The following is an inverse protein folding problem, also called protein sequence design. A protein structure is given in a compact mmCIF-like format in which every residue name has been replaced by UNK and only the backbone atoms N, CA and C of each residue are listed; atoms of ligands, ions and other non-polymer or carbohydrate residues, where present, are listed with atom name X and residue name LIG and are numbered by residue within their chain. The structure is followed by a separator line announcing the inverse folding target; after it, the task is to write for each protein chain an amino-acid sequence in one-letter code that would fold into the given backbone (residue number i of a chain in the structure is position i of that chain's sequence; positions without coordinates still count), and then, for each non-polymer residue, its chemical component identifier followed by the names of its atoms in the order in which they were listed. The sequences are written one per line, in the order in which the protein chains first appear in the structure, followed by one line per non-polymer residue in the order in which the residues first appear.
data_IF_068283885783
#
_entry.id   IF_068283885783
#
_cell.length_a   1.000
_cell.length_b   1.000
_cell.length_c   1.000
_cell.angle_alpha   90.00
_cell.angle_beta   90.00
_cell.angle_gamma   90.00
#
_symmetry.space_group_name_H-M   'P 1'
#
loop_
_entity.id
_entity.type
_entity.pdbx_description
1 polymer ?
#
# COMPACT_ATOMS: atom_id res chain seq x y z
N UNK A 1 -18.43 10.75 22.83
CA UNK A 1 -17.50 9.83 23.04
C UNK A 1 -17.46 8.70 22.49
N UNK A 2 -18.02 8.36 21.18
CA UNK A 2 -18.03 7.48 20.09
C UNK A 2 -17.14 6.34 20.80
N UNK A 3 -17.68 5.02 20.31
CA UNK A 3 -16.61 3.77 21.05
C UNK A 3 -15.64 3.24 20.17
N UNK A 4 -14.27 3.08 20.13
CA UNK A 4 -13.53 2.89 18.86
C UNK A 4 -13.60 0.86 18.86
N UNK A 5 -14.38 0.36 19.02
CA UNK A 5 -14.78 -1.14 18.85
C UNK A 5 -14.19 -1.85 17.85
N UNK A 6 -14.18 -1.38 16.47
CA UNK A 6 -13.74 -1.77 15.50
C UNK A 6 -12.33 -1.76 14.85
N UNK A 7 -11.98 -0.57 14.61
CA UNK A 7 -10.38 -0.65 14.90
C UNK A 7 -9.54 -1.44 15.66
N UNK A 8 -10.35 -2.50 16.98
CA UNK A 8 -9.73 -2.82 17.37
C UNK A 8 -9.95 -4.45 17.30
N UNK A 9 -10.43 -4.69 16.73
CA UNK A 9 -10.44 -6.38 15.81
C UNK A 9 -9.27 -6.45 15.21
N UNK A 10 -9.04 -5.82 14.05
CA UNK A 10 -7.39 -6.13 13.60
C UNK A 10 -6.36 -6.24 14.48
N UNK A 11 -7.04 -4.88 15.37
CA UNK A 11 -5.88 -4.94 16.49
C UNK A 11 -5.69 -5.56 17.70
N UNK A 12 -6.74 -6.86 17.51
CA UNK A 12 -6.37 -7.49 18.80
C UNK A 12 -5.48 -8.81 18.16
N UNK A 13 -5.00 -8.79 16.76
CA UNK A 13 -4.40 -9.73 16.57
C UNK A 13 -3.17 -9.05 16.47
N UNK A 14 -2.32 -8.17 16.75
CA UNK A 14 -1.68 -6.96 17.18
C UNK A 14 -1.34 -7.53 18.81
N UNK A 15 -2.02 -7.19 19.14
CA UNK A 15 -2.52 -7.16 21.36
C UNK A 15 -2.17 -8.33 21.82
N UNK A 16 -2.40 -9.45 20.93
CA UNK A 16 -2.44 -10.69 21.46
C UNK A 16 -0.87 -11.20 21.15
N UNK A 17 0.08 -10.84 21.10
CA UNK A 17 2.11 -10.71 20.89
C UNK A 17 2.27 -11.85 19.94
N UNK A 18 1.22 -12.43 18.79
CA UNK A 18 1.86 -12.79 17.84
C UNK A 18 2.07 -12.49 16.35
N UNK A 19 1.95 -11.27 16.56
CA UNK A 19 2.51 -10.08 14.96
C UNK A 19 3.77 -9.02 15.56
N UNK A 20 3.77 -8.43 14.04
CA UNK A 20 5.08 -7.69 14.24
C UNK A 20 4.85 -6.77 14.86
N UNK A 21 5.93 -6.06 15.66
CA UNK A 21 5.13 -4.61 16.72
C UNK A 21 5.15 -3.36 15.02
N UNK A 22 4.49 -2.84 15.22
CA UNK A 22 4.07 -2.12 14.23
C UNK A 22 3.87 -0.84 15.18
N UNK A 23 4.94 0.44 14.99
CA UNK A 23 4.72 1.29 15.57
C UNK A 23 3.73 2.85 14.58
N UNK A 24 2.75 3.30 15.20
CA UNK A 24 2.03 4.60 14.45
C UNK A 24 3.38 5.36 14.30
N UNK A 25 3.21 5.71 12.80
CA UNK A 25 4.44 6.46 12.18
C UNK A 25 3.73 8.09 12.01
N UNK A 26 2.34 7.95 11.13
CA UNK A 26 1.00 9.07 11.09
C UNK A 26 0.07 9.16 11.45
N UNK A 27 -0.87 9.77 11.58
CA UNK A 27 -2.59 10.01 11.47
C UNK A 27 -2.79 11.14 11.39
N UNK A 28 -3.44 11.03 10.54
CA UNK A 28 -4.29 12.46 10.14
C UNK A 28 -6.23 12.12 9.72
N UNK A 29 -6.47 12.68 10.54
CA UNK A 29 -8.28 13.00 9.95
C UNK A 29 -8.71 14.26 9.74
N UNK A 30 -9.72 14.25 8.78
CA UNK A 30 -10.36 15.46 8.16
C UNK A 30 -11.80 14.96 7.68
N UNK A 31 -12.42 16.10 7.67
CA UNK A 31 -13.89 16.09 7.88
C UNK A 31 -14.51 16.71 6.45
N UNK A 32 -15.02 16.63 5.98
CA UNK A 32 -15.80 17.43 4.83
C UNK A 32 -17.50 16.72 4.90
N UNK A 33 -18.05 17.50 4.19
CA UNK A 33 -19.73 17.53 4.14
C UNK A 33 -20.04 17.03 2.55
N UNK A 34 -20.63 16.26 2.24
CA UNK A 34 -21.38 15.88 1.22
C UNK A 34 -22.73 16.02 1.11
N UNK A 35 -23.44 16.29 0.03
CA UNK A 35 -24.93 16.63 0.26
C UNK A 35 -25.39 16.63 1.89
N UNK A 36 -24.74 17.54 2.34
CA UNK A 36 -25.32 18.21 3.85
C UNK A 36 -25.13 16.85 4.65
N UNK A 37 -24.09 16.11 4.57
CA UNK A 37 -23.80 14.78 5.93
C UNK A 37 -22.31 15.03 5.40
N UNK A 38 -21.97 14.88 6.49
CA UNK A 38 -20.51 14.90 7.39
C UNK A 38 -19.98 13.34 7.12
N UNK A 39 -18.39 13.52 6.16
CA UNK A 39 -18.07 12.38 6.38
C UNK A 39 -16.88 12.91 7.01
N UNK A 40 -16.04 11.98 7.36
CA UNK A 40 -14.97 11.65 8.10
C UNK A 40 -13.58 10.34 7.08
N UNK A 41 -12.59 11.22 7.29
CA UNK A 41 -11.65 10.36 6.69
C UNK A 41 -10.79 10.16 7.85
N UNK A 42 -10.51 9.42 8.12
CA UNK A 42 -8.73 9.06 9.00
C UNK A 42 -7.86 7.99 8.03
N UNK A 43 -6.62 8.65 8.43
CA UNK A 43 -5.20 8.56 7.61
C UNK A 43 -4.24 7.62 8.56
N UNK A 44 -4.56 6.13 8.85
CA UNK A 44 -3.40 5.92 9.61
C UNK A 44 -1.94 5.29 8.90
N UNK A 45 -0.57 5.42 9.19
CA UNK A 45 0.53 4.94 8.35
C UNK A 45 1.40 4.15 9.54
N UNK A 46 1.48 2.92 9.54
CA UNK A 46 1.95 2.11 10.49
C UNK A 46 3.33 1.13 9.72
N UNK A 47 4.21 1.48 10.33
CA UNK A 47 5.90 0.81 10.20
C UNK A 47 5.79 -0.66 11.13
N UNK A 48 6.58 -1.37 10.16
CA UNK A 48 6.87 -2.63 10.55
C UNK A 48 8.32 -2.39 11.44
N UNK A 49 8.85 -3.39 12.88
CA UNK A 49 10.35 -2.92 13.40
C UNK A 49 10.69 -4.07 13.07
N UNK A 50 10.45 -5.00 12.62
CA UNK A 50 10.96 -6.35 11.92
C UNK A 50 12.09 -6.07 11.55
N UNK A 51 12.77 -5.31 10.85
CA UNK A 51 14.12 -4.58 9.62
C UNK A 51 14.53 -3.24 10.04
N UNK A 52 14.34 -2.69 11.18
CA UNK A 52 14.70 -1.72 11.37
C UNK A 52 16.05 -0.87 10.98
N UNK A 53 15.97 0.51 10.46
CA UNK A 53 17.48 1.05 9.84
C UNK A 53 17.13 2.24 9.42
N UNK A 54 18.33 2.85 9.30
CA UNK A 54 18.24 4.32 8.41
C UNK A 54 17.94 3.83 7.31
N UNK A 55 17.28 4.30 6.13
CA UNK A 55 16.77 4.89 4.93
C UNK A 55 17.72 4.35 4.20
N UNK A 56 19.34 5.08 4.12
CA UNK A 56 20.01 4.77 3.33
C UNK A 56 20.56 3.41 3.59
N UNK A 57 21.00 2.98 4.90
CA UNK A 57 21.68 1.83 5.13
C UNK A 57 21.39 0.47 5.36
N UNK A 58 19.36 0.32 5.26
CA UNK A 58 19.21 -0.51 5.31
C UNK A 58 17.89 -0.98 3.74
N UNK A 59 18.46 -1.71 3.27
CA UNK A 59 17.72 -2.42 2.09
C UNK A 59 17.53 -3.81 2.06
N UNK A 60 16.55 -4.17 1.41
CA UNK A 60 15.97 -5.79 0.90
C UNK A 60 15.19 -6.02 1.91
N UNK A 61 15.13 -7.50 2.37
CA UNK A 61 14.88 -8.83 2.71
C UNK A 61 15.59 -8.87 3.67
N UNK A 62 15.52 -9.28 5.18
CA UNK A 62 16.46 -9.85 5.80
C UNK A 62 16.44 -11.77 5.52
N UNK A 63 17.35 -12.46 6.01
CA UNK A 63 16.65 -14.22 5.91
C UNK A 63 15.21 -14.40 6.63
N UNK A 64 14.66 -13.75 7.12
CA UNK A 64 13.13 -14.08 7.97
C UNK A 64 12.24 -13.41 6.85
N UNK A 65 12.14 -13.05 5.88
CA UNK A 65 11.33 -12.23 4.69
C UNK A 65 10.77 -10.86 5.25
N UNK A 66 11.21 -10.46 6.37
CA UNK A 66 10.83 -9.28 6.63
C UNK A 66 11.72 -8.31 5.87
N UNK A 67 11.18 -7.41 5.06
CA UNK A 67 11.43 -6.02 4.23
C UNK A 67 11.71 -5.26 5.15
N UNK A 68 13.23 -4.03 4.71
CA UNK A 68 13.00 -2.82 5.23
C UNK A 68 12.02 -1.94 4.79
N UNK A 69 11.57 -1.00 5.13
CA UNK A 69 11.09 0.19 5.38
C UNK A 69 9.29 -0.19 4.99
N UNK A 70 8.74 -1.64 5.21
CA UNK A 70 7.70 -2.13 5.41
C UNK A 70 6.62 -1.01 6.24
N UNK A 71 5.41 -0.63 5.57
CA UNK A 71 4.59 0.58 6.05
C UNK A 71 3.52 -0.07 5.81
N UNK A 72 2.39 -0.33 6.34
CA UNK A 72 0.76 -0.60 5.97
C UNK A 72 0.14 1.10 6.43
N UNK A 73 -0.40 1.12 5.21
CA UNK A 73 -1.13 2.62 5.02
C UNK A 73 -2.90 2.26 4.91
N UNK A 74 -3.71 2.49 6.19
CA UNK A 74 -4.91 2.31 5.87
C UNK A 74 -5.98 3.32 6.28
N UNK A 75 -6.78 3.28 5.22
CA UNK A 75 -8.18 4.81 5.00
C UNK A 75 -8.95 4.08 5.56
N UNK A 76 -9.50 4.73 6.64
CA UNK A 76 -10.97 4.82 6.87
C UNK A 76 -11.70 5.97 6.93
N UNK A 77 -12.57 5.55 6.62
CA UNK A 77 -14.19 5.93 6.35
C UNK A 77 -15.20 5.93 7.12
N UNK A 78 -16.05 7.14 7.21
CA UNK A 78 -17.21 7.08 8.00
C UNK A 78 -18.04 8.56 7.25
N UNK A 79 -19.59 7.54 7.54
CA UNK A 79 -20.38 8.04 6.64
C UNK A 79 -21.77 7.71 7.09
N UNK A 80 -23.08 8.51 7.80
CA UNK A 80 -24.12 8.10 8.09
C UNK A 80 -23.99 6.70 9.13
N UNK A 81 -23.18 6.25 10.48
CA UNK A 81 -22.97 5.87 11.06
C UNK A 81 -22.48 3.74 10.44
N UNK A 82 -21.98 4.17 8.53
CA UNK A 82 -21.50 3.04 7.85
C UNK A 82 -20.12 3.29 8.55
N UNK A 83 -18.95 2.28 8.57
CA UNK A 83 -17.18 2.55 8.83
C UNK A 83 -16.72 1.83 7.77
N UNK A 84 -15.50 2.09 7.06
CA UNK A 84 -15.63 1.37 5.98
C UNK A 84 -13.86 1.54 5.65
N UNK A 85 -12.55 0.60 6.10
CA UNK A 85 -11.08 0.66 6.00
C UNK A 85 -10.55 0.04 4.77
N UNK A 86 -9.50 0.35 4.27
CA UNK A 86 -8.86 0.36 2.73
C UNK A 86 -7.67 0.23 3.40
N UNK A 87 -7.02 -1.15 3.09
CA UNK A 87 -5.23 -0.96 3.59
C UNK A 87 -4.45 -1.35 1.99
N UNK A 88 -3.54 -0.81 2.26
CA UNK A 88 -2.54 -1.11 1.17
C UNK A 88 -1.17 -1.26 2.15
N UNK A 89 -0.09 -1.69 1.73
CA UNK A 89 1.09 -2.12 1.81
C UNK A 89 2.56 -1.70 1.18
N UNK A 90 3.15 -1.12 1.35
CA UNK A 90 4.41 -0.81 0.55
C UNK A 90 5.77 -1.49 1.28
N UNK A 91 6.80 -1.31 0.63
CA UNK A 91 7.96 -2.07 1.24
C UNK A 91 9.51 -1.80 0.13
N UNK A 92 10.62 -2.11 0.78
CA UNK A 92 11.83 -2.40 -0.08
C UNK A 92 11.16 -4.12 -0.87
N UNK A 93 12.43 -3.76 -1.74
CA UNK A 93 11.86 -4.95 -2.54
C UNK A 93 12.37 -6.56 -2.21
N UNK A 94 11.64 -7.32 -1.39
CA UNK A 94 11.75 -8.86 -1.12
C UNK A 94 13.26 -9.36 -1.64
N UNK A 95 14.31 -8.97 -2.17
CA UNK A 95 15.29 -9.63 -2.08
C UNK A 95 16.41 -9.37 -1.32
N UNK A 96 17.23 -10.21 -1.02
CA UNK A 96 18.43 -9.97 -0.45
C UNK A 96 19.41 -8.96 -1.21
N UNK A 97 19.35 -7.65 -1.19
CA UNK A 97 20.08 -6.79 -1.72
C UNK A 97 20.55 -5.70 -0.64
N UNK A 98 21.88 -4.82 -1.55
CA UNK A 98 22.05 -3.84 -0.55
C UNK A 98 22.66 -2.45 -1.53
N UNK A 99 22.57 -1.82 -0.61
CA UNK A 99 22.93 -0.40 -1.41
C UNK A 99 24.48 0.74 -0.79
N UNK A 100 25.51 -0.24 -0.78
CA UNK A 100 26.62 0.37 -0.54
C UNK A 100 26.77 2.28 -0.22
N UNK A 101 26.64 2.79 0.87
CA UNK A 101 27.57 4.26 1.04
C UNK A 101 28.51 4.40 0.32
N UNK A 102 28.52 5.02 -0.61
CA UNK A 102 30.19 5.53 -0.95
C UNK A 102 30.12 6.93 -1.13
N UNK A 103 31.00 7.72 -1.82
CA UNK A 103 31.24 8.81 -2.32
C UNK A 103 30.46 9.37 -3.41
N UNK A 104 30.00 8.63 -4.29
CA UNK A 104 29.03 8.83 -5.67
C UNK A 104 27.39 9.31 -4.76
N UNK A 105 26.57 9.99 -5.96
CA UNK A 105 25.75 10.74 -5.65
C UNK A 105 24.57 9.84 -5.57
N UNK A 106 24.67 8.73 -6.22
CA UNK A 106 23.49 7.23 -5.45
C UNK A 106 24.40 6.01 -6.24
N UNK A 107 24.70 5.55 -4.92
CA UNK A 107 25.21 4.29 -4.72
C UNK A 107 24.09 3.22 -5.72
N UNK A 108 25.05 2.30 -5.96
CA UNK A 108 24.07 1.20 -7.07
C UNK A 108 23.85 0.46 -6.14
N UNK A 109 22.61 0.00 -6.29
CA UNK A 109 22.26 -1.20 -6.18
C UNK A 109 22.92 -2.81 -6.07
N UNK A 110 23.36 -3.18 -4.98
CA UNK A 110 24.00 -4.47 -5.50
C UNK A 110 22.91 -6.05 -4.88
N UNK A 111 22.91 -6.72 -5.46
CA UNK A 111 22.08 -8.60 -5.28
C UNK A 111 23.28 -9.13 -4.31
N UNK A 112 22.74 -9.47 -3.11
CA UNK A 112 23.66 -10.29 -2.83
C UNK A 112 23.42 -11.91 -3.06
N UNK A 113 23.99 -12.56 -3.07
CA UNK A 113 24.04 -14.32 -3.78
C UNK A 113 23.93 -14.47 -2.97
N UNK A 114 22.80 -15.97 -2.55
CA UNK A 114 22.69 -16.44 -1.35
C UNK A 114 21.83 -17.52 -1.76
N UNK A 115 21.82 -18.46 -1.48
CA UNK A 115 20.92 -20.01 -1.71
C UNK A 115 19.70 -19.71 -0.57
N UNK A 116 19.34 -18.99 -0.21
CA UNK A 116 18.14 -18.82 0.62
C UNK A 116 17.49 -17.70 -0.23
N UNK A 117 17.58 -16.94 -1.50
CA UNK A 117 16.70 -16.06 -1.83
C UNK A 117 15.40 -16.32 -1.99
N UNK A 118 15.59 -17.65 -2.98
CA UNK A 118 14.06 -17.71 -3.23
C UNK A 118 13.02 -18.12 -1.87
N UNK A 119 13.64 -18.62 -0.75
CA UNK A 119 12.79 -18.95 0.32
C UNK A 119 12.77 -17.72 1.23
N UNK A 120 13.38 -17.14 0.97
CA UNK A 120 13.37 -15.57 2.11
C UNK A 120 12.44 -14.70 0.55
N UNK A 121 12.09 -14.67 -0.45
CA UNK A 121 10.75 -13.92 -0.91
C UNK A 121 9.76 -14.85 -0.53
N UNK A 122 9.77 -16.36 -0.32
CA UNK A 122 8.85 -17.18 -0.47
C UNK A 122 7.86 -16.77 1.37
N UNK A 123 8.90 -16.69 2.66
CA UNK A 123 8.72 -16.60 3.57
C UNK A 123 7.89 -14.98 3.57
N UNK A 124 8.35 -14.16 2.69
CA UNK A 124 7.78 -12.58 2.45
C UNK A 124 6.25 -12.97 2.11
N UNK A 125 5.92 -13.22 0.83
CA UNK A 125 4.73 -13.62 0.76
C UNK A 125 3.73 -14.81 1.61
N UNK A 126 4.36 -15.62 2.09
CA UNK A 126 3.36 -16.25 3.07
C UNK A 126 2.96 -15.33 4.20
N UNK A 127 4.65 -14.39 4.77
CA UNK A 127 3.35 -14.13 6.04
C UNK A 127 2.48 -12.32 5.10
N UNK A 128 2.92 -12.41 4.08
CA UNK A 128 1.61 -10.85 3.13
C UNK A 128 0.09 -12.25 3.73
N UNK A 129 0.32 -13.24 2.77
CA UNK A 129 -0.76 -14.10 2.67
C UNK A 129 -1.24 -14.52 3.61
N UNK A 130 -0.78 -14.96 4.64
CA UNK A 130 -1.30 -14.99 6.33
C UNK A 130 -2.12 -13.63 7.14
N UNK A 131 -1.66 -12.64 6.75
CA UNK A 131 -2.06 -11.38 7.20
C UNK A 131 -3.41 -10.90 6.44
N UNK A 132 -3.02 -10.98 5.65
CA UNK A 132 -4.11 -9.58 3.92
C UNK A 132 -4.94 -10.62 3.33
N UNK A 133 -4.61 -12.01 2.86
CA UNK A 133 -4.83 -12.61 2.05
C UNK A 133 -4.37 -12.45 0.71
N UNK A 134 -5.49 -12.55 -0.31
CA UNK A 134 -4.30 -12.24 -1.76
C UNK A 134 -3.53 -11.23 -1.92
N UNK A 135 -2.65 -11.25 -2.79
CA UNK A 135 -1.40 -10.40 -2.32
C UNK A 135 -1.21 -10.07 -4.08
N UNK A 136 -1.25 -8.53 -4.10
CA UNK A 136 -0.73 -8.28 -5.85
C UNK A 136 0.16 -7.29 -5.60
N UNK A 137 1.30 -7.67 -6.64
CA UNK A 137 2.81 -6.61 -6.27
C UNK A 137 2.64 -5.71 -6.99
N UNK A 138 2.72 -4.20 -7.30
CA UNK A 138 2.89 -3.19 -7.78
C UNK A 138 4.56 -2.71 -7.51
N UNK A 139 5.06 -3.15 -9.00
CA UNK A 139 7.08 -2.72 -9.02
C UNK A 139 6.91 -1.24 -9.75
N UNK A 140 7.23 -0.33 -8.94
CA UNK A 140 7.25 1.49 -9.54
C UNK A 140 8.99 1.16 -10.00
N UNK A 141 9.67 0.59 -10.00
CA UNK A 141 11.23 0.67 -10.58
C UNK A 141 11.29 0.69 -11.83
N UNK A 142 12.39 1.75 -12.47
CA UNK A 142 12.78 2.15 -13.52
C UNK A 142 13.15 0.58 -14.35
N UNK A 143 13.07 0.40 -15.70
CA UNK A 143 13.71 -0.77 -16.44
C UNK A 143 15.02 -0.38 -16.92
N UNK A 144 15.74 0.57 -16.38
CA UNK A 144 16.91 1.37 -17.49
C UNK A 144 17.97 1.37 -16.27
N UNK A 145 19.14 1.44 -15.99
CA UNK A 145 20.23 1.70 -15.39
C UNK A 145 20.41 1.13 -14.19
N UNK A 146 20.72 0.86 -13.36
CA UNK A 146 20.95 0.14 -11.82
C UNK A 146 19.96 -0.25 -11.15
N UNK A 147 18.61 0.41 -11.31
CA UNK A 147 17.64 -0.04 -10.94
C UNK A 147 16.45 -1.05 -11.73
N UNK A 148 17.69 -1.36 -13.02
CA UNK A 148 16.59 -2.14 -13.46
C UNK A 148 17.14 -3.72 -13.57
N UNK A 149 18.68 -3.50 -12.96
CA UNK A 149 18.88 -5.36 -12.62
C UNK A 149 18.32 -5.52 -11.19
N UNK A 150 17.51 -4.75 -10.65
CA UNK A 150 17.00 -5.19 -9.30
C UNK A 150 15.79 -6.04 -9.37
N UNK A 151 15.14 -4.82 -10.63
CA UNK A 151 13.94 -5.02 -10.96
C UNK A 151 13.74 -6.32 -11.81
N UNK A 152 14.84 -6.45 -13.07
CA UNK A 152 14.87 -7.73 -13.26
C UNK A 152 15.20 -9.20 -12.50
N UNK A 153 15.69 -8.83 -11.32
CA UNK A 153 15.92 -10.22 -10.94
C UNK A 153 14.56 -10.44 -10.03
N UNK A 154 14.32 -9.32 -9.58
CA UNK A 154 12.71 -8.86 -8.55
C UNK A 154 11.27 -10.60 -9.20
N UNK A 155 12.14 -9.89 -10.68
CA UNK A 155 10.93 -9.98 -11.70
C UNK A 155 11.09 -11.36 -12.14
N UNK A 156 12.63 -12.29 -12.28
CA UNK A 156 12.71 -13.95 -12.22
C UNK A 156 12.45 -14.38 -10.64
N UNK A 157 12.09 -13.89 -9.95
CA UNK A 157 11.96 -14.49 -8.43
C UNK A 157 10.46 -14.57 -8.13
N UNK A 158 9.81 -13.44 -8.87
CA UNK A 158 8.36 -13.64 -9.32
C UNK A 158 7.37 -14.67 -9.81
N UNK A 159 8.87 -15.01 -11.12
CA UNK A 159 8.13 -16.36 -11.63
C UNK A 159 8.06 -17.67 -11.15
N UNK A 160 8.34 -17.86 -10.13
CA UNK A 160 8.63 -18.57 -9.11
C UNK A 160 7.47 -19.31 -7.70
N UNK A 161 6.61 -17.75 -8.04
CA UNK A 161 5.49 -17.58 -7.15
C UNK A 161 4.06 -17.45 -8.34
N UNK A 162 3.91 -18.20 -9.45
CA UNK A 162 2.24 -17.56 -9.69
C UNK A 162 1.02 -17.06 -9.26
N UNK A 163 0.70 -17.80 -8.24
CA UNK A 163 -0.30 -17.18 -7.82
C UNK A 163 -0.22 -15.80 -7.00
N UNK A 164 1.05 -15.29 -7.02
CA UNK A 164 0.95 -13.62 -6.76
C UNK A 164 0.98 -12.97 -8.22
N UNK A 165 -0.18 -11.92 -7.74
CA UNK A 165 -0.33 -11.29 -9.47
C UNK A 165 1.36 -10.36 -9.54
N UNK A 166 2.12 -10.48 -9.87
CA UNK A 166 3.06 -9.37 -9.88
C UNK A 166 3.10 -8.21 -11.62
N UNK A 167 2.80 -6.86 -11.13
CA UNK A 167 2.83 -5.55 -12.24
C UNK A 167 3.68 -4.90 -12.04
N UNK A 168 4.67 -4.80 -12.86
CA UNK A 168 5.59 -3.48 -13.32
C UNK A 168 5.39 -2.84 -14.39
N UNK A 169 5.59 -1.64 -13.31
CA UNK A 169 5.05 -0.14 -14.36
C UNK A 169 5.96 0.61 -13.89
N UNK A 170 6.81 0.87 -14.64
CA UNK A 170 7.73 2.29 -15.17
C UNK A 170 7.55 3.12 -14.86
N UNK A 171 7.15 3.84 -13.44
CA UNK A 171 7.14 5.16 -13.00
C UNK A 171 7.44 6.76 -13.39
N UNK A 172 8.55 6.36 -13.53
CA UNK A 172 9.68 7.81 -14.22
C UNK A 172 9.45 7.84 -15.48
N UNK A 173 9.15 6.60 -16.65
CA UNK A 173 8.65 6.94 -18.34
C UNK A 173 7.59 7.63 -18.10
N UNK A 174 6.62 6.67 -17.41
CA UNK A 174 4.94 6.93 -17.35
C UNK A 174 4.61 8.14 -16.97
N UNK A 175 4.83 8.96 -15.66
CA UNK A 175 4.44 9.81 -15.07
C UNK A 175 5.42 10.83 -14.78
N UNK A 176 6.67 10.56 -15.73
CA UNK A 176 7.59 11.92 -16.02
C UNK A 176 6.88 13.02 -16.04
N UNK A 177 7.36 14.36 -15.67
CA UNK A 177 7.04 15.75 -15.33
C UNK A 177 5.92 16.06 -14.96
N UNK A 178 5.54 15.49 -14.20
CA UNK A 178 4.15 15.48 -12.97
C UNK A 178 2.78 14.96 -14.29
N UNK A 179 2.90 14.18 -15.06
CA UNK A 179 1.87 13.50 -15.59
C UNK A 179 1.15 12.51 -14.73
N UNK A 180 0.41 12.48 -13.60
CA UNK A 180 0.26 11.52 -12.75
C UNK A 180 -1.49 11.01 -13.54
N UNK A 181 -2.08 11.36 -14.63
CA UNK A 181 -3.45 10.71 -14.93
C UNK A 181 -2.71 9.94 -15.60
N UNK A 182 -1.47 9.31 -15.95
CA UNK A 182 -1.04 8.06 -16.75
C UNK A 182 -1.17 6.85 -15.74
N UNK A 183 -1.42 7.06 -14.19
CA UNK A 183 -1.63 6.18 -13.32
C UNK A 183 -3.01 5.43 -13.72
N UNK A 184 -3.90 6.15 -14.66
CA UNK A 184 -4.89 5.32 -15.00
C UNK A 184 -4.75 3.97 -15.79
N UNK A 185 -3.46 4.21 -16.65
CA UNK A 185 -3.05 3.02 -17.57
C UNK A 185 -2.83 2.17 -16.51
N UNK A 186 -2.12 1.70 -15.35
CA UNK A 186 -1.81 1.37 -14.06
C UNK A 186 -3.69 0.61 -13.43
N UNK A 187 -3.76 1.59 -13.31
CA UNK A 187 -5.16 1.39 -12.41
C UNK A 187 -5.70 0.41 -13.28
N UNK A 188 -6.31 0.56 -14.97
CA UNK A 188 -7.01 -0.36 -16.04
C UNK A 188 -6.36 -1.72 -15.89
N UNK A 189 -4.85 -2.06 -16.20
CA UNK A 189 -4.76 -3.37 -15.47
C UNK A 189 -4.98 -3.95 -14.10
N UNK A 190 -5.06 -3.20 -13.44
CA UNK A 190 -5.17 -3.85 -11.97
C UNK A 190 -6.65 -3.94 -11.52
N UNK A 191 -7.62 -2.79 -11.89
CA UNK A 191 -8.71 -2.50 -11.64
C UNK A 191 -9.55 -3.82 -11.32
N UNK A 192 -9.72 -4.76 -11.95
CA UNK A 192 -11.06 -6.02 -11.54
C UNK A 192 -10.46 -6.86 -10.09
N UNK A 193 -8.95 -7.01 -9.94
CA UNK A 193 -7.80 -7.72 -8.58
C UNK A 193 -8.41 -6.90 -7.95
N UNK A 194 -7.98 -5.22 -7.58
CA UNK A 194 -8.30 -4.42 -6.45
C UNK A 194 -9.91 -4.97 -6.14
N UNK A 195 -10.50 -4.37 -7.06
CA UNK A 195 -12.01 -4.56 -7.19
C UNK A 195 -12.32 -6.07 -6.50
N UNK A 196 -11.72 -7.23 -6.56
CA UNK A 196 -12.02 -8.34 -6.35
C UNK A 196 -11.13 -8.59 -4.71
N UNK A 197 -10.39 -7.86 -4.14
CA UNK A 197 -9.74 -7.55 -3.08
C UNK A 197 -10.73 -7.11 -2.22
N UNK A 198 -11.10 -6.02 -2.54
CA UNK A 198 -12.34 -5.23 -1.78
C UNK A 198 -11.54 -4.54 -0.70
N UNK A 199 -12.93 -3.78 -0.03
CA UNK A 199 -12.36 -3.54 1.60
C UNK A 199 -13.30 -3.45 2.43
N UNK A 200 -12.79 -3.43 3.78
CA UNK A 200 -13.65 -3.79 4.42
C UNK A 200 -14.97 -2.37 4.89
N UNK A 201 -15.93 -3.30 5.01
CA UNK A 201 -17.40 -2.14 5.44
C UNK A 201 -18.23 -2.81 6.58
N UNK A 202 -18.53 -2.29 7.98
CA UNK A 202 -19.60 -2.43 8.33
C UNK A 202 -20.50 -1.49 8.81
N UNK A 203 -21.85 -1.82 9.07
CA UNK A 203 -22.81 -0.92 9.11
C UNK A 203 -22.48 -0.38 11.44
N UNK A 204 -23.65 0.12 11.78
CA UNK A 204 -23.93 0.78 12.94
C UNK A 204 -24.40 -0.40 13.96
N UNK A 205 -24.62 -1.04 13.64
CA UNK A 205 -24.89 -2.47 14.53
C UNK A 205 -23.90 -3.33 15.04
N UNK A 206 -22.38 -2.80 14.15
CA UNK A 206 -21.20 -3.91 14.21
C UNK A 206 -21.12 -4.94 12.92
N UNK A 207 -22.32 -4.86 12.80
CA UNK A 207 -22.90 -6.29 10.82
C UNK A 207 -21.52 -5.93 9.94
N UNK A 208 -20.59 -7.25 9.64
CA UNK A 208 -19.56 -7.19 8.53
C UNK A 208 -20.54 -7.15 7.38
N UNK A 209 -20.25 -5.98 6.61
CA UNK A 209 -20.75 -6.14 5.24
C UNK A 209 -19.99 -6.70 4.23
N UNK A 210 -18.75 -6.27 4.38
CA UNK A 210 -17.61 -6.63 3.54
C UNK A 210 -16.59 -6.93 3.56
N UNK A 211 -15.30 -8.04 3.58
CA UNK A 211 -14.43 -8.04 4.07
C UNK A 211 -12.78 -8.13 3.48
N UNK A 212 -11.76 -6.98 3.59
CA UNK A 212 -10.96 -7.02 2.19
C UNK A 212 -10.61 -8.53 2.37
N UNK A 213 -10.05 -9.14 1.26
CA UNK A 213 -9.29 -10.40 1.01
C UNK A 213 -8.55 -10.19 0.38
N UNK A 214 -7.29 -8.95 0.36
CA UNK A 214 -6.25 -9.06 -0.11
C UNK A 214 -5.50 -7.80 -0.38
N UNK A 215 -4.28 -7.46 -0.57
CA UNK A 215 -3.63 -6.16 -0.18
C UNK A 215 -2.87 -5.79 -1.60
N UNK A 216 -2.53 -4.49 -1.99
CA UNK A 216 -1.90 -4.20 -2.73
C UNK A 216 -0.56 -3.73 -2.17
N UNK A 217 0.50 -4.65 -2.63
CA UNK A 217 1.99 -4.24 -1.86
C UNK A 217 3.16 -3.48 -2.91
N UNK A 218 3.37 -2.27 -3.11
CA UNK A 218 3.98 -1.26 -3.80
C UNK A 218 5.52 -1.36 -3.13
N UNK A 219 6.07 -1.18 -4.27
CA UNK A 219 7.76 -1.17 -3.86
C UNK A 219 8.42 -0.42 -4.82
N UNK A 220 9.63 0.33 -4.36
CA UNK A 220 10.74 1.55 -5.13
C UNK A 220 11.97 1.58 -4.51
N UNK A 221 12.97 1.56 -5.36
CA UNK A 221 14.10 1.49 -4.70
C UNK A 221 14.34 3.30 -3.86
N UNK A 222 14.06 4.24 -4.25
CA UNK A 222 14.90 5.07 -3.98
C UNK A 222 13.95 6.58 -3.49
N UNK A 223 12.60 6.28 -3.87
CA UNK A 223 11.75 7.30 -3.42
C UNK A 223 10.35 7.51 -2.98
N UNK A 224 9.96 7.65 -1.76
CA UNK A 224 8.55 7.23 -0.83
C UNK A 224 7.17 8.21 -1.90
N UNK A 225 7.84 9.15 -2.73
CA UNK A 225 6.93 9.95 -4.02
C UNK A 225 6.15 8.91 -4.77
N UNK A 226 7.20 8.47 -5.57
CA UNK A 226 6.11 7.23 -6.52
C UNK A 226 5.18 6.09 -5.75
N UNK A 227 5.73 5.93 -4.89
CA UNK A 227 4.91 4.68 -3.32
C UNK A 227 3.43 5.45 -3.41
N UNK A 228 3.88 7.19 -2.82
CA UNK A 228 2.67 7.69 -2.07
C UNK A 228 1.95 7.95 -3.17
N UNK A 229 2.68 8.10 -4.11
CA UNK A 229 1.20 9.14 -5.07
C UNK A 229 0.68 7.69 -5.57
N UNK A 230 1.13 6.56 -6.05
CA UNK A 230 -0.03 5.55 -6.53
C UNK A 230 -0.51 5.24 -5.44
N UNK A 231 -0.39 4.86 -3.95
CA UNK A 231 -1.22 4.76 -2.98
C UNK A 231 -2.14 5.74 -3.09
N UNK A 232 -2.15 6.96 -2.99
CA UNK A 232 -2.92 8.05 -2.76
C UNK A 232 -4.20 8.09 -3.97
N UNK A 233 -3.62 7.50 -5.39
CA UNK A 233 -4.31 7.39 -6.46
C UNK A 233 -5.58 6.17 -6.09
N UNK A 234 -4.69 5.07 -5.48
CA UNK A 234 -5.33 3.52 -5.34
C UNK A 234 -6.11 4.11 -4.21
N UNK A 235 -6.14 4.35 -3.23
CA UNK A 235 -7.12 4.75 -2.26
C UNK A 235 -8.18 6.14 -2.19
N UNK A 236 -7.67 6.85 -3.92
CA UNK A 236 -8.90 7.49 -3.88
C UNK A 236 -9.92 7.27 -5.07
N UNK A 237 -9.68 5.69 -5.39
CA UNK A 237 -10.53 4.94 -6.21
C UNK A 237 -11.57 4.11 -5.63
N UNK A 238 -10.52 3.47 -4.82
CA UNK A 238 -11.18 2.78 -3.35
C UNK A 238 -12.39 3.46 -2.88
N UNK A 239 -12.27 4.97 -2.52
CA UNK A 239 -13.11 6.09 -1.72
C UNK A 239 -14.08 6.55 -2.55
N UNK A 240 -14.04 6.29 -3.90
CA UNK A 240 -15.08 6.43 -4.58
C UNK A 240 -15.86 5.62 -4.29
N UNK A 241 -15.43 4.30 -4.23
CA UNK A 241 -16.42 3.13 -4.56
C UNK A 241 -16.78 2.66 -3.15
N UNK A 242 -16.20 3.18 -1.67
CA UNK A 242 -16.42 3.35 -0.43
C UNK A 242 -17.77 4.13 -0.32
N UNK A 243 -17.57 5.73 -1.05
CA UNK A 243 -19.15 6.38 -0.69
C UNK A 243 -19.94 6.17 -1.46
N UNK A 244 -20.01 5.85 -2.99
CA UNK A 244 -21.05 5.14 -3.85
C UNK A 244 -22.11 3.48 -2.89
N UNK A 245 -20.83 3.23 -2.46
CA UNK A 245 -21.77 2.08 -1.68
C UNK A 245 -22.41 2.49 -0.18
N UNK A 246 -21.59 3.48 0.27
CA UNK A 246 -22.72 3.90 1.55
C UNK A 246 -23.67 5.19 1.53
N UNK A 247 -23.96 5.13 -0.76
CA UNK A 247 -24.90 5.81 -0.73
C UNK A 247 -24.62 7.86 -0.71
N UNK A 248 -23.44 8.08 -0.45
CA UNK A 248 -23.08 9.14 -0.33
C UNK A 248 -23.14 10.03 -1.83
N UNK A 249 -22.13 9.12 -2.56
CA UNK A 249 -22.69 9.40 -4.31
C UNK A 249 -23.25 8.69 -4.98
N UNK A 250 -23.89 9.05 -6.16
CA UNK A 250 -24.24 8.63 -7.32
C UNK A 250 -23.06 7.75 -8.42
N UNK A 251 -23.45 7.00 -9.11
CA UNK A 251 -23.09 5.91 -10.07
C UNK A 251 -22.22 6.78 -10.51
N UNK A 252 -22.60 8.06 -10.56
CA UNK A 252 -21.84 8.95 -12.33
C UNK A 252 -21.14 10.01 -11.53
N UNK A 253 -21.30 9.95 -10.62
CA UNK A 253 -20.58 10.94 -9.40
C UNK A 253 -18.89 10.66 -8.95
N UNK A 254 -18.37 11.44 -9.11
CA UNK A 254 -16.47 10.68 -7.94
C UNK A 254 -15.82 11.83 -7.67
N UNK A 255 -15.66 12.06 -6.42
CA UNK A 255 -14.42 12.94 -5.61
C UNK A 255 -13.93 13.87 -6.11
N UNK A 256 -13.45 13.23 -7.24
CA UNK A 256 -11.86 13.78 -8.34
C UNK A 256 -12.38 15.37 -8.99
N UNK A 257 -13.93 15.28 -9.46
CA UNK A 257 -14.68 16.50 -9.34
C UNK A 257 -15.10 17.08 -8.85
N UNK A 258 -14.64 17.09 -7.24
CA UNK A 258 -14.72 18.44 -6.35
C UNK A 258 -13.42 19.06 -6.04
N UNK A 259 -13.28 20.11 -6.77
CA UNK A 259 -11.90 21.31 -5.98
C UNK A 259 -11.74 20.87 -4.69
N UNK A 260 -12.55 21.36 -3.98
CA UNK A 260 -12.80 21.33 -2.53
C UNK A 260 -12.14 19.94 -1.49
N UNK A 261 -12.60 18.86 -1.82
CA UNK A 261 -11.95 17.87 -1.49
C UNK A 261 -10.50 17.35 -1.83
N UNK A 262 -10.33 17.24 -3.11
CA UNK A 262 -8.85 17.20 -3.82
C UNK A 262 -7.92 18.12 -3.28
N UNK A 263 -7.99 19.18 -2.40
CA UNK A 263 -6.99 19.86 -1.81
C UNK A 263 -6.29 19.34 -0.70
N UNK A 264 -8.09 19.20 0.09
CA UNK A 264 -7.86 18.06 1.48
C UNK A 264 -6.82 17.18 1.61
N UNK A 265 -6.93 16.48 0.16
CA UNK A 265 -6.26 15.42 -0.07
C UNK A 265 -4.59 15.02 0.05
N UNK A 266 -4.22 16.31 -0.80
CA UNK A 266 -3.12 16.65 -1.10
C UNK A 266 -2.51 17.03 0.16
N UNK A 267 -2.97 17.61 1.14
CA UNK A 267 -2.45 17.95 2.61
C UNK A 267 -2.38 16.84 3.48
N UNK A 268 -2.70 15.31 3.36
CA UNK A 268 -2.70 14.78 3.78
C UNK A 268 -1.18 13.59 3.93
N UNK A 269 -0.32 13.89 2.98
CA UNK A 269 1.13 13.43 2.43
C UNK A 269 2.03 14.08 3.87
#
# INVERSE_FOLDING_TARGET
MLSPSFVFQHWRKYASGVGPSLTILRFQTEQFTLKDRLVRITLFSRRCNRRLGTRMWRRGANLEGATANFVETEQLVEYEGLTSSFIQVRGSIPLLWEQIVDLSYKPRPSIIEHEEMTKVVERHFHDLSQRYGDTMVIDLTDKQGDEGNLSNAFAAEMQNFPDIRYVHFDFHHICGGGNFDNLQVLYDEIEEAIQKQGYFLMNSKGEILLDQSGVVRSNCIDCLDRTNVTQSFLARKSLDSQLRRMGALSSAESISQSDSINDKFKKCK
#
